data_IF_167581857148
#
_entry.id   IF_167581857148
#
_cell.length_a   1.000
_cell.length_b   1.000
_cell.length_c   1.000
_cell.angle_alpha   90.00
_cell.angle_beta   90.00
_cell.angle_gamma   90.00
#
_symmetry.space_group_name_H-M   'P 1'
#
loop_
_entity.id
_entity.type
_entity.pdbx_description
1 polymer ?
#
# COMPACT_ATOMS: atom_id res chain seq x y z
N UNK A 1 -2.45 -35.68 -8.00
CA UNK A 1 -1.68 -34.65 -8.89
C UNK A 1 -2.43 -32.94 -8.18
N UNK A 2 -0.79 -32.67 -7.69
CA UNK A 2 -0.67 -31.56 -6.59
C UNK A 2 -1.24 -30.03 -7.44
N UNK A 3 -2.15 -29.63 -6.99
CA UNK A 3 -2.45 -28.33 -7.75
C UNK A 3 -1.50 -27.51 -6.49
N UNK A 4 -0.22 -27.33 -6.95
CA UNK A 4 0.86 -26.03 -6.73
C UNK A 4 -0.03 -25.04 -7.14
N UNK A 5 -0.55 -24.27 -6.25
CA UNK A 5 -0.83 -22.73 -6.15
C UNK A 5 0.66 -22.56 -6.83
N UNK A 6 0.74 -21.50 -7.54
CA UNK A 6 1.88 -20.82 -8.38
C UNK A 6 2.53 -20.52 -7.04
N UNK A 7 3.36 -20.47 -6.03
CA UNK A 7 4.07 -19.99 -5.23
C UNK A 7 4.33 -18.92 -4.92
N UNK A 8 3.47 -17.97 -4.24
CA UNK A 8 3.19 -16.42 -4.12
C UNK A 8 4.86 -16.16 -3.79
N UNK A 9 5.56 -14.92 -4.62
CA UNK A 9 7.08 -14.58 -4.27
C UNK A 9 7.02 -14.14 -2.67
N UNK A 10 6.01 -13.76 -2.19
CA UNK A 10 6.07 -13.76 -0.33
C UNK A 10 6.72 -14.26 0.72
N UNK A 11 6.57 -15.83 0.45
CA UNK A 11 6.77 -17.23 0.83
C UNK A 11 8.14 -17.48 0.78
N UNK A 12 8.84 -17.04 -0.57
CA UNK A 12 10.49 -17.15 -0.86
C UNK A 12 10.95 -17.09 0.37
N UNK A 13 12.42 -17.60 0.76
CA UNK A 13 13.01 -17.28 1.71
C UNK A 13 14.30 -16.22 1.63
N UNK A 14 14.17 -15.50 1.82
CA UNK A 14 15.42 -14.26 1.72
C UNK A 14 16.96 -14.48 2.59
N UNK A 15 17.53 -15.71 1.93
CA UNK A 15 18.74 -16.52 2.11
C UNK A 15 20.00 -15.79 2.76
N UNK A 16 19.84 -14.23 2.62
CA UNK A 16 20.55 -13.13 3.64
C UNK A 16 20.22 -12.69 4.68
N UNK A 17 19.18 -12.67 4.28
CA UNK A 17 18.46 -12.78 6.17
C UNK A 17 18.12 -13.36 6.95
N UNK A 18 18.41 -13.32 8.44
CA UNK A 18 18.09 -13.90 9.81
C UNK A 18 16.86 -13.21 10.51
N UNK A 19 16.44 -14.57 11.34
CA UNK A 19 15.58 -13.92 12.32
C UNK A 19 16.04 -12.87 12.69
N UNK A 20 17.25 -12.15 12.97
CA UNK A 20 17.56 -11.02 13.80
C UNK A 20 17.05 -9.74 12.86
N UNK A 21 17.02 -9.82 11.53
CA UNK A 21 16.53 -8.58 10.92
C UNK A 21 14.94 -8.33 10.53
N UNK A 22 14.56 -9.15 11.70
CA UNK A 22 13.14 -8.78 12.17
C UNK A 22 12.67 -8.11 13.32
N UNK A 23 11.96 -7.60 13.63
CA UNK A 23 11.28 -6.60 14.69
C UNK A 23 10.92 -7.63 15.53
N UNK A 24 11.44 -8.44 16.42
CA UNK A 24 10.71 -9.36 17.17
C UNK A 24 9.86 -9.23 17.65
N UNK A 25 9.77 -7.97 18.94
CA UNK A 25 8.46 -7.31 19.55
C UNK A 25 7.35 -7.31 18.06
N UNK A 26 7.22 -6.71 16.92
CA UNK A 26 6.61 -6.62 16.18
C UNK A 26 6.20 -8.31 15.73
N UNK A 27 7.14 -8.67 15.47
CA UNK A 27 6.39 -10.08 14.97
C UNK A 27 5.23 -11.06 16.55
N UNK A 28 5.85 -10.96 17.58
CA UNK A 28 4.95 -11.39 18.68
C UNK A 28 3.89 -10.57 18.89
N UNK A 29 3.41 -9.54 18.34
CA UNK A 29 2.27 -8.67 18.68
C UNK A 29 1.85 -8.97 17.87
N UNK A 30 2.09 -9.32 16.27
CA UNK A 30 1.47 -9.85 15.26
C UNK A 30 0.70 -11.08 15.51
N UNK A 31 1.30 -12.19 16.75
CA UNK A 31 1.45 -13.82 16.64
C UNK A 31 -0.04 -13.56 17.72
N UNK A 32 0.02 -12.84 18.70
CA UNK A 32 -0.89 -12.59 19.77
C UNK A 32 -2.16 -12.24 18.79
N UNK A 33 -1.90 -11.02 18.24
CA UNK A 33 -3.43 -10.21 17.35
C UNK A 33 -3.66 -11.55 16.58
N UNK A 34 -3.07 -12.14 15.96
CA UNK A 34 -3.59 -13.26 14.24
C UNK A 34 -4.45 -14.83 15.40
N UNK A 35 -3.82 -15.43 16.09
CA UNK A 35 -4.38 -16.25 17.43
C UNK A 35 -5.09 -16.24 18.33
N UNK A 36 -5.36 -14.85 18.38
CA UNK A 36 -6.19 -14.45 20.10
C UNK A 36 -5.48 -15.34 21.12
N UNK A 37 -5.49 -16.46 21.16
CA UNK A 37 -5.27 -17.58 22.49
C UNK A 37 -4.25 -18.00 22.16
N UNK A 38 -2.84 -17.92 22.89
CA UNK A 38 -1.35 -18.49 21.96
C UNK A 38 -1.26 -19.93 22.74
N UNK A 39 -0.99 -21.17 21.75
CA UNK A 39 -1.12 -22.48 22.22
C UNK A 39 -0.03 -22.54 23.03
N UNK A 40 -0.29 -22.60 24.87
CA UNK A 40 0.26 -22.63 25.76
C UNK A 40 2.07 -23.90 25.22
N UNK A 41 1.88 -24.26 24.20
CA UNK A 41 2.71 -26.12 24.44
C UNK A 41 3.31 -25.86 23.10
N UNK A 42 3.51 -23.92 22.11
CA UNK A 42 3.91 -24.06 21.26
C UNK A 42 4.67 -22.62 21.44
N UNK A 43 6.54 -22.26 21.24
CA UNK A 43 7.27 -21.65 21.32
C UNK A 43 6.95 -20.69 20.38
N UNK A 44 6.86 -18.85 20.81
CA UNK A 44 6.82 -18.49 19.48
C UNK A 44 7.20 -18.39 18.16
N UNK A 45 8.88 -18.86 18.12
CA UNK A 45 9.79 -19.52 16.87
C UNK A 45 8.68 -20.45 16.49
N UNK A 46 7.95 -21.88 17.14
CA UNK A 46 7.67 -22.72 16.07
C UNK A 46 6.48 -22.13 15.51
N UNK A 47 5.76 -20.62 16.26
CA UNK A 47 4.79 -20.29 15.36
C UNK A 47 5.17 -19.22 13.95
N UNK A 48 5.72 -18.52 14.48
CA UNK A 48 6.45 -17.96 13.02
C UNK A 48 6.80 -18.73 11.97
N UNK A 49 7.41 -19.93 12.01
CA UNK A 49 7.42 -20.85 11.25
C UNK A 49 6.19 -21.62 10.59
N UNK A 50 4.66 -21.94 11.92
CA UNK A 50 3.44 -22.43 11.42
C UNK A 50 2.94 -21.12 10.47
N UNK A 51 3.53 -19.95 10.95
CA UNK A 51 3.14 -18.60 9.90
C UNK A 51 3.76 -18.45 8.74
N UNK A 52 4.45 -18.89 8.63
CA UNK A 52 5.16 -19.09 7.30
C UNK A 52 5.88 -17.52 7.34
N UNK A 53 6.23 -16.83 8.18
CA UNK A 53 6.95 -16.32 8.29
C UNK A 53 8.39 -16.29 8.00
N UNK A 54 8.73 -17.45 8.71
CA UNK A 54 10.44 -17.80 8.99
C UNK A 54 10.36 -19.39 8.26
N UNK A 55 11.42 -19.98 7.78
CA UNK A 55 11.56 -21.35 7.28
C UNK A 55 12.63 -21.65 7.97
N UNK A 56 12.41 -22.82 8.91
CA UNK A 56 13.55 -23.11 9.97
C UNK A 56 14.57 -24.43 8.74
N UNK A 57 15.66 -24.52 9.04
CA UNK A 57 16.18 -25.35 8.74
C UNK A 57 17.40 -25.67 9.53
N UNK A 58 17.57 -26.71 10.52
CA UNK A 58 18.55 -27.15 11.60
C UNK A 58 18.33 -25.91 12.70
N UNK A 59 19.43 -25.36 13.38
CA UNK A 59 19.42 -23.87 13.94
C UNK A 59 18.85 -22.58 13.02
N UNK A 60 19.29 -22.90 11.98
CA UNK A 60 19.25 -21.68 10.83
C UNK A 60 17.59 -21.01 10.75
N UNK A 61 17.38 -19.97 11.35
CA UNK A 61 15.98 -19.37 10.65
C UNK A 61 16.20 -18.52 9.88
N UNK A 62 15.33 -18.39 8.74
CA UNK A 62 15.60 -17.84 7.12
C UNK A 62 14.06 -16.67 7.22
N UNK A 63 13.97 -15.66 7.43
CA UNK A 63 12.60 -14.81 6.82
C UNK A 63 12.39 -15.15 5.74
N UNK A 64 10.98 -15.24 5.70
CA UNK A 64 9.96 -14.86 4.14
C UNK A 64 10.30 -13.63 3.96
N UNK A 65 10.01 -13.51 2.15
CA UNK A 65 9.56 -11.58 1.95
C UNK A 65 8.56 -11.33 2.37
N UNK A 66 7.51 -11.73 3.02
CA UNK A 66 6.41 -11.33 3.98
C UNK A 66 6.72 -11.05 5.02
N UNK A 67 7.53 -11.54 6.03
CA UNK A 67 7.96 -11.34 7.20
C UNK A 67 9.07 -10.23 7.15
N UNK A 68 10.10 -10.53 6.12
CA UNK A 68 10.52 -8.53 5.80
C UNK A 68 10.00 -7.71 5.69
N UNK A 69 8.93 -7.89 4.55
CA UNK A 69 8.15 -6.74 4.22
C UNK A 69 7.23 -6.44 5.60
N UNK A 70 6.59 -7.23 6.30
CA UNK A 70 5.85 -6.84 7.15
C UNK A 70 6.24 -6.30 8.41
N UNK A 71 7.70 -6.67 8.93
CA UNK A 71 7.98 -7.00 10.42
C UNK A 71 9.95 -6.59 9.92
N UNK A 72 10.50 -6.45 9.31
CA UNK A 72 12.06 -6.33 9.06
C UNK A 72 12.17 -5.02 9.47
N UNK A 73 13.52 -4.91 10.50
CA UNK A 73 13.88 -3.50 10.78
C UNK A 73 14.21 -2.72 9.72
N UNK A 74 15.07 -3.07 8.46
CA UNK A 74 15.35 -2.70 7.34
C UNK A 74 15.46 -3.62 5.99
N UNK A 75 14.03 -4.00 5.57
CA UNK A 75 13.85 -4.95 4.57
C UNK A 75 14.49 -4.73 3.47
N UNK A 76 15.01 -3.34 2.79
CA UNK A 76 15.42 -2.82 1.72
C UNK A 76 16.68 -3.22 1.84
N UNK A 77 17.44 -3.49 2.76
CA UNK A 77 18.75 -4.05 2.71
C UNK A 77 18.68 -5.67 1.76
N UNK A 78 17.97 -5.95 1.80
CA UNK A 78 17.88 -7.11 1.24
C UNK A 78 17.08 -7.50 -0.58
N UNK A 79 15.72 -6.08 -0.32
CA UNK A 79 14.84 -6.08 -0.94
C UNK A 79 14.69 -4.76 -1.42
N UNK A 80 15.30 -3.81 -2.36
CA UNK A 80 15.89 -2.78 -2.44
C UNK A 80 14.70 -1.68 -2.99
N UNK A 81 14.08 -2.83 -4.21
CA UNK A 81 12.32 -2.27 -4.93
C UNK A 81 10.98 -2.34 -3.54
N UNK A 82 11.64 -2.76 -2.43
CA UNK A 82 10.61 -2.32 -1.30
C UNK A 82 10.40 -1.07 -0.93
N UNK A 83 11.74 -0.27 -1.59
CA UNK A 83 11.17 1.45 -1.28
C UNK A 83 9.90 1.88 -1.92
N UNK A 84 9.44 2.98 -1.41
CA UNK A 84 8.38 3.24 -2.15
C UNK A 84 8.53 5.09 -2.31
N UNK A 85 8.78 5.40 -3.85
CA UNK A 85 8.86 6.94 -4.21
C UNK A 85 7.97 7.84 -4.27
N UNK A 86 8.50 8.80 -3.45
CA UNK A 86 7.40 9.42 -3.06
C UNK A 86 7.88 11.31 -3.84
N UNK A 87 6.78 11.77 -4.48
CA UNK A 87 7.28 13.38 -5.44
C UNK A 87 6.60 14.04 -5.52
N UNK A 88 6.62 15.00 -5.04
CA UNK A 88 5.38 16.49 -5.34
C UNK A 88 6.11 17.04 -6.22
N UNK A 89 4.96 17.17 -7.22
CA UNK A 89 5.47 18.13 -8.46
C UNK A 89 4.53 19.68 -8.79
N UNK A 90 5.50 20.48 -8.43
CA UNK A 90 4.40 21.68 -8.71
C UNK A 90 4.00 21.88 -10.24
N UNK A 91 2.83 20.94 -10.62
CA UNK A 91 2.16 20.90 -12.07
C UNK A 91 1.34 19.84 -12.16
N UNK A 92 0.93 19.85 -13.61
CA UNK A 92 -0.10 18.64 -13.69
C UNK A 92 0.99 17.64 -15.00
N UNK A 93 1.77 18.19 -14.90
CA UNK A 93 2.78 16.89 -15.73
C UNK A 93 4.28 16.30 -15.25
N UNK A 94 4.66 15.38 -15.48
CA UNK A 94 5.72 15.10 -14.83
C UNK A 94 6.98 15.85 -15.53
N UNK A 95 7.15 17.01 -16.33
CA UNK A 95 8.11 17.77 -16.58
C UNK A 95 7.91 19.14 -15.39
N UNK A 96 6.99 19.05 -15.04
CA UNK A 96 6.61 20.38 -14.35
C UNK A 96 7.88 20.12 -12.80
N UNK A 97 8.11 21.45 -12.24
CA UNK A 97 8.93 20.93 -11.07
C UNK A 97 8.97 20.89 -10.15
N UNK A 98 9.83 19.73 -9.49
CA UNK A 98 9.64 18.72 -8.27
C UNK A 98 10.42 19.37 -7.09
N UNK A 99 8.87 19.91 -6.30
CA UNK A 99 8.70 20.36 -5.16
C UNK A 99 9.72 19.61 -3.89
N UNK A 100 9.65 18.45 -3.94
CA UNK A 100 9.71 17.53 -2.58
C UNK A 100 9.93 15.82 -3.50
N UNK A 101 10.86 15.27 -2.73
CA UNK A 101 10.94 13.72 -3.01
C UNK A 101 11.60 13.01 -1.72
N UNK A 102 11.04 11.79 -1.46
CA UNK A 102 11.55 11.35 -0.22
C UNK A 102 11.39 9.82 -0.98
N UNK A 103 12.42 9.10 -0.77
CA UNK A 103 12.60 7.80 -0.97
C UNK A 103 12.43 6.76 0.15
N UNK A 104 11.09 6.78 0.62
CA UNK A 104 11.02 6.21 1.62
C UNK A 104 10.70 4.39 1.84
N UNK A 105 11.95 4.21 3.27
CA UNK A 105 11.96 2.95 3.66
C UNK A 105 11.80 2.15 5.11
N UNK A 106 11.86 1.24 5.11
CA UNK A 106 11.24 0.68 6.37
C UNK A 106 10.24 -0.48 5.80
N UNK A 107 9.64 -1.47 7.43
CA UNK A 107 8.43 -2.31 6.55
C UNK A 107 7.08 -1.79 6.27
N UNK A 108 6.12 -2.19 5.53
CA UNK A 108 4.90 -1.90 5.15
C UNK A 108 3.92 -1.24 5.87
N UNK A 109 3.85 -1.26 7.89
CA UNK A 109 3.25 -0.57 8.26
C UNK A 109 3.77 1.40 8.46
N UNK A 110 5.11 0.72 8.58
CA UNK A 110 6.32 2.56 8.38
C UNK A 110 5.93 3.12 7.10
N UNK A 111 5.62 2.23 5.87
CA UNK A 111 5.94 2.91 4.13
C UNK A 111 4.64 3.37 4.22
N UNK A 112 3.27 3.28 5.05
CA UNK A 112 2.23 3.55 4.67
C UNK A 112 2.09 4.55 5.76
N UNK A 113 2.24 4.71 7.02
CA UNK A 113 1.95 6.00 7.74
C UNK A 113 3.37 7.11 7.34
N UNK A 114 4.49 6.92 6.92
CA UNK A 114 5.54 7.94 6.20
C UNK A 114 5.05 8.40 4.77
N UNK A 115 4.22 7.87 4.20
CA UNK A 115 3.62 8.21 3.09
C UNK A 115 2.25 8.85 3.10
N UNK A 116 1.73 8.58 4.02
CA UNK A 116 0.72 9.60 4.31
C UNK A 116 0.67 10.59 5.19
N UNK A 117 1.65 11.05 5.81
CA UNK A 117 2.78 12.01 6.25
C UNK A 117 3.10 12.64 5.09
N UNK A 118 3.97 12.33 4.12
CA UNK A 118 4.26 13.37 3.02
C UNK A 118 3.31 13.39 2.15
N UNK A 119 1.83 13.06 1.86
CA UNK A 119 0.64 13.76 1.50
C UNK A 119 0.40 14.88 2.10
N UNK A 120 0.29 14.61 3.84
CA UNK A 120 -0.68 15.60 4.59
C UNK A 120 0.93 17.27 4.38
N UNK A 121 1.82 16.59 4.10
CA UNK A 121 2.70 17.99 4.50
C UNK A 121 2.66 18.46 2.79
N UNK A 122 2.32 18.22 2.11
CA UNK A 122 2.47 19.11 0.44
C UNK A 122 1.37 19.18 0.23
N UNK A 123 0.07 18.89 0.70
CA UNK A 123 -1.22 19.35 0.34
C UNK A 123 -1.67 20.66 0.75
N UNK A 124 -2.72 21.11 0.49
CA UNK A 124 -3.72 22.41 0.68
C UNK A 124 -3.92 22.18 1.86
N UNK A 125 -3.98 22.60 2.91
CA UNK A 125 -4.05 22.95 4.69
C UNK A 125 -2.63 22.78 5.78
N UNK A 126 -1.63 22.63 4.34
CA UNK A 126 -0.10 22.82 5.88
C UNK A 126 -0.11 24.16 5.80
N UNK A 127 -0.24 25.05 5.56
CA UNK A 127 0.18 26.84 5.10
C UNK A 127 -1.00 27.31 6.08
N UNK A 128 -0.33 27.58 7.50
CA UNK A 128 -0.70 28.81 8.52
C UNK A 128 -1.80 29.99 7.80
N UNK A 129 -1.79 30.31 6.77
CA UNK A 129 -1.79 31.59 6.45
C UNK A 129 -3.20 31.36 6.15
N UNK A 130 -3.74 30.54 5.88
CA UNK A 130 -5.73 31.04 5.32
C UNK A 130 -6.34 30.86 6.64
N UNK A 131 -7.25 32.01 6.57
CA UNK A 131 -7.99 32.00 7.86
C UNK A 131 -8.97 30.62 8.47
N UNK A 132 -8.99 31.19 9.91
CA UNK A 132 -9.37 29.75 10.87
C UNK A 132 -11.08 29.05 10.78
N UNK A 133 -11.38 29.46 9.16
CA UNK A 133 -12.91 29.17 9.07
C UNK A 133 -12.52 27.78 8.23
N UNK A 134 -12.12 27.55 7.33
CA UNK A 134 -12.04 26.45 6.50
C UNK A 134 -11.18 25.00 6.57
N UNK A 135 -10.07 25.40 8.15
CA UNK A 135 -9.13 24.61 8.71
C UNK A 135 -9.15 22.86 8.46
N UNK A 136 -10.88 22.34 8.34
CA UNK A 136 -11.07 21.21 8.43
C UNK A 136 -11.06 20.42 7.53
N UNK A 137 -10.90 20.82 5.83
CA UNK A 137 -10.98 19.73 5.21
C UNK A 137 -9.84 19.46 4.79
N UNK A 138 -8.82 18.26 5.23
CA UNK A 138 -7.62 17.79 4.50
C UNK A 138 -7.66 17.72 3.00
N UNK A 139 -7.06 17.70 2.03
CA UNK A 139 -7.32 17.54 0.18
C UNK A 139 -8.01 16.17 0.03
N UNK A 140 -7.24 15.40 0.88
CA UNK A 140 -7.47 13.81 1.13
C UNK A 140 -7.64 13.10 2.55
N UNK A 141 -8.96 12.76 2.34
CA UNK A 141 -9.23 11.94 3.56
C UNK A 141 -8.16 10.91 4.02
N UNK A 142 -7.72 11.05 5.49
CA UNK A 142 -6.59 10.15 5.60
C UNK A 142 -7.00 8.53 5.65
N UNK A 143 -8.14 8.93 6.09
CA UNK A 143 -8.51 7.18 6.05
C UNK A 143 -8.31 6.20 4.43
N UNK A 144 -8.92 7.19 3.66
CA UNK A 144 -8.94 7.04 2.03
C UNK A 144 -7.26 6.68 1.86
N UNK A 145 -6.21 7.88 2.00
CA UNK A 145 -5.06 7.91 1.80
C UNK A 145 -4.55 6.85 2.57
N UNK A 146 -4.62 5.82 3.48
CA UNK A 146 -3.97 5.05 3.98
C UNK A 146 -4.71 3.31 3.55
N UNK A 147 -5.98 3.40 2.81
CA UNK A 147 -6.58 2.24 2.01
C UNK A 147 -5.79 2.22 0.93
N UNK A 148 -5.58 3.53 0.36
CA UNK A 148 -5.32 3.50 -1.43
C UNK A 148 -3.74 2.65 -1.01
N UNK A 149 -2.97 3.16 -0.40
CA UNK A 149 -1.74 3.15 -0.08
C UNK A 149 -1.50 1.61 0.56
N UNK A 150 -2.46 1.19 1.20
CA UNK A 150 -2.28 -0.29 2.04
C UNK A 150 -2.46 -1.54 0.73
N UNK A 151 -3.81 -0.94 -0.40
CA UNK A 151 -4.45 -1.89 -1.11
C UNK A 151 -2.97 -1.80 -2.20
N UNK A 152 -2.37 -0.80 -2.59
CA UNK A 152 -0.93 -0.86 -3.27
C UNK A 152 0.08 -1.67 -2.96
N UNK A 153 0.39 -1.18 -1.79
CA UNK A 153 1.08 -2.11 -0.86
C UNK A 153 1.46 -3.52 -0.85
N UNK A 154 0.09 -4.40 -0.80
CA UNK A 154 -0.42 -4.93 -0.49
C UNK A 154 -0.12 -5.78 -1.98
N UNK A 155 -1.33 -5.08 -2.79
CA UNK A 155 -1.35 -6.07 -4.39
C UNK A 155 -0.04 -5.79 -5.11
N UNK A 156 0.82 -4.91 -4.75
CA UNK A 156 2.21 -4.97 -5.99
C UNK A 156 2.93 -6.46 -6.14
N UNK A 157 3.55 -6.50 -7.56
CA UNK A 157 4.23 -7.90 -7.98
C UNK A 157 5.59 -7.53 -6.83
N UNK A 158 5.65 -7.96 -6.09
CA UNK A 158 7.29 -8.10 -5.12
C UNK A 158 8.60 -9.05 -5.89
N UNK A 159 7.78 -9.65 -6.85
CA UNK A 159 9.39 -10.25 -8.21
C UNK A 159 9.81 -8.97 -8.88
N UNK A 160 8.86 -7.64 -9.15
CA UNK A 160 9.44 -6.71 -10.02
C UNK A 160 10.49 -5.98 -9.16
N UNK A 161 11.61 -5.91 -10.04
CA UNK A 161 12.56 -4.67 -9.59
C UNK A 161 11.95 -3.59 -9.28
N UNK A 162 10.88 -2.91 -10.08
CA UNK A 162 10.04 -2.06 -10.22
C UNK A 162 9.51 -1.96 -8.51
N UNK A 163 9.67 -0.39 -8.39
CA UNK A 163 9.21 0.81 -6.74
C UNK A 163 7.82 1.22 -7.24
N UNK A 164 7.11 0.75 -5.97
CA UNK A 164 5.45 1.55 -5.72
C UNK A 164 5.99 3.08 -5.96
N UNK A 165 5.10 3.67 -6.98
CA UNK A 165 5.98 5.49 -6.82
C UNK A 165 3.99 6.11 -6.28
N UNK A 166 4.41 7.32 -5.30
CA UNK A 166 3.53 7.87 -5.28
C UNK A 166 3.94 9.75 -5.93
N UNK A 167 2.68 10.22 -7.03
CA UNK A 167 3.15 11.31 -7.32
C UNK A 167 2.06 12.27 -7.26
N UNK A 168 2.11 13.40 -6.30
CA UNK A 168 1.39 14.40 -5.85
C UNK A 168 1.64 15.53 -6.58
N UNK A 169 0.50 15.57 -7.82
CA UNK A 169 0.45 16.99 -8.62
C UNK A 169 -1.09 17.94 -7.74
N UNK A 170 -0.76 18.96 -8.84
CA UNK A 170 -1.78 20.47 -7.89
C UNK A 170 -3.27 19.89 -8.11
N UNK A 171 -3.38 18.84 -9.29
CA UNK A 171 -5.21 18.52 -8.73
C UNK A 171 -5.13 17.08 -8.94
N UNK A 172 -4.02 16.33 -8.47
CA UNK A 172 -4.38 14.82 -8.30
C UNK A 172 -2.97 14.01 -7.37
N UNK A 173 -3.24 12.87 -6.82
CA UNK A 173 -2.78 12.11 -6.23
C UNK A 173 -2.41 10.86 -7.46
N UNK A 174 -1.27 10.54 -7.71
CA UNK A 174 -1.11 9.09 -8.56
C UNK A 174 -0.69 8.17 -7.58
N UNK A 175 -0.98 6.97 -7.31
CA UNK A 175 -0.46 5.74 -6.66
C UNK A 175 -0.12 4.34 -7.90
N UNK A 176 1.36 4.52 -8.02
CA UNK A 176 1.93 3.25 -9.21
C UNK A 176 2.38 2.48 -8.53
N UNK A 177 2.03 0.88 -9.43
CA UNK A 177 2.50 0.04 -8.95
C UNK A 177 3.07 -1.23 -9.96
N UNK A 178 4.30 -1.61 -9.89
CA UNK A 178 4.22 -3.40 -10.87
C UNK A 178 3.35 -4.08 -11.04
N UNK A 179 3.36 -4.54 -12.16
CA UNK A 179 2.45 -6.01 -11.90
C UNK A 179 0.93 -5.22 -12.22
N UNK A 180 0.12 -6.12 -13.51
CA UNK A 180 -1.30 -5.98 -13.81
C UNK A 180 -1.73 -6.47 -12.87
N UNK A 181 -2.83 -6.91 -12.87
CA UNK A 181 -4.25 -7.52 -12.05
C UNK A 181 -3.87 -8.95 -12.02
N UNK A 182 -3.77 -10.10 -10.91
CA UNK A 182 -3.55 -11.42 -11.05
C UNK A 182 -4.40 -12.44 -11.78
N UNK A 183 -5.79 -11.86 -12.14
CA UNK A 183 -6.83 -12.34 -13.41
C UNK A 183 -6.96 -10.93 -13.67
N UNK A 184 -7.44 -10.99 -15.42
CA UNK A 184 -8.40 -9.82 -15.93
C UNK A 184 -9.49 -9.48 -15.25
N UNK A 185 -9.57 -8.36 -15.47
CA UNK A 185 -10.76 -7.80 -14.51
C UNK A 185 -11.73 -7.32 -16.21
N UNK A 186 -12.78 -7.82 -16.55
CA UNK A 186 -13.48 -7.19 -17.66
C UNK A 186 -13.88 -5.79 -17.19
N UNK A 187 -14.68 -5.81 -16.27
CA UNK A 187 -14.77 -4.08 -15.86
C UNK A 187 -14.35 -3.70 -14.47
N UNK A 188 -13.20 -3.17 -14.44
CA UNK A 188 -12.18 -2.43 -13.15
C UNK A 188 -13.07 -1.25 -12.90
N UNK A 189 -14.09 -0.60 -13.38
CA UNK A 189 -14.71 0.62 -12.61
C UNK A 189 -15.97 -0.16 -11.72
N UNK A 190 -16.92 -0.91 -12.48
CA UNK A 190 -17.74 -1.51 -12.06
C UNK A 190 -17.18 -2.58 -10.35
N UNK A 191 -15.84 -3.09 -10.80
CA UNK A 191 -15.54 -4.04 -9.20
C UNK A 191 -15.03 -3.08 -8.59
N UNK A 192 -14.66 -1.91 -8.97
CA UNK A 192 -14.31 -0.52 -7.65
C UNK A 192 -15.75 0.03 -7.20
N UNK A 193 -16.39 0.21 -8.17
CA UNK A 193 -17.33 0.48 -7.34
C UNK A 193 -18.51 -0.66 -6.62
N UNK A 194 -18.42 -1.60 -6.72
CA UNK A 194 -19.33 -2.49 -5.74
C UNK A 194 -18.95 -3.48 -5.46
N UNK A 195 -17.51 -3.73 -5.43
CA UNK A 195 -16.38 -4.16 -5.07
C UNK A 195 -16.71 -5.51 -5.58
N UNK A 196 -15.69 -6.64 -4.41
CA UNK A 196 -15.87 -7.85 -5.52
C UNK A 196 -15.42 -9.49 -4.79
N UNK A 197 -14.99 -10.33 -5.15
CA UNK A 197 -13.77 -11.20 -4.12
C UNK A 197 -12.57 -10.70 -4.02
N UNK A 198 -11.97 -9.91 -3.02
CA UNK A 198 -10.79 -9.67 -2.71
C UNK A 198 -9.54 -11.42 -2.88
N UNK A 199 -8.86 -10.78 -4.14
CA UNK A 199 -7.61 -12.24 -4.35
C UNK A 199 -6.60 -11.71 -4.60
N UNK A 200 -6.26 -11.20 -3.83
CA UNK A 200 -4.84 -10.56 -3.59
C UNK A 200 -4.15 -11.65 -3.64
N UNK A 201 -3.00 -10.96 -4.72
CA UNK A 201 -1.75 -11.14 -5.09
C UNK A 201 -0.68 -11.91 -4.06
N UNK A 202 -0.52 -11.19 -2.98
CA UNK A 202 0.09 -11.57 -2.09
C UNK A 202 -0.83 -11.87 -0.37
N UNK A 203 -1.33 -12.65 -0.22
CA UNK A 203 -2.31 -13.44 0.38
C UNK A 203 -1.71 -12.97 2.15
N UNK A 204 -0.46 -13.36 2.21
CA UNK A 204 0.00 -13.57 3.62
C UNK A 204 0.54 -12.24 4.00
N UNK A 205 0.73 -11.09 3.00
CA UNK A 205 1.16 -9.61 3.10
C UNK A 205 -0.47 -9.05 3.46
N UNK A 206 -0.93 -9.48 2.87
CA UNK A 206 -2.45 -8.83 2.73
C UNK A 206 -3.33 -9.52 4.31
N UNK A 207 -3.37 -10.91 4.73
CA UNK A 207 -3.67 -10.73 5.93
C UNK A 207 -2.77 -10.45 7.05
N UNK A 208 -1.40 -10.18 7.09
CA UNK A 208 -0.68 -9.77 7.88
C UNK A 208 -1.58 -8.07 8.00
N UNK A 209 -1.03 -7.83 7.07
CA UNK A 209 -1.42 -5.98 6.91
C UNK A 209 -3.24 -5.52 7.79
N UNK A 210 -3.95 -6.79 7.41
CA UNK A 210 -5.05 -6.75 7.73
C UNK A 210 -5.47 -7.21 9.15
N UNK A 211 -4.14 -7.88 9.80
CA UNK A 211 -4.27 -8.49 11.35
C UNK A 211 -3.82 -6.90 12.20
N UNK A 212 -2.55 -6.37 11.41
CA UNK A 212 -1.82 -4.93 11.98
C UNK A 212 -3.03 -4.26 12.04
N UNK A 213 -4.16 -3.89 11.72
CA UNK A 213 -5.15 -2.65 11.18
C UNK A 213 -5.13 -2.22 10.10
N UNK A 214 -4.19 -2.07 9.32
CA UNK A 214 -3.76 -0.75 8.49
C UNK A 214 -4.66 -0.84 7.40
N UNK A 215 -5.84 -1.77 6.80
CA UNK A 215 -7.07 -1.44 6.31
C UNK A 215 -7.67 -2.16 6.01
N UNK A 216 -8.54 -2.30 5.28
CA UNK A 216 -10.28 -3.38 5.78
C UNK A 216 -10.40 -4.22 4.08
N UNK A 217 -9.73 -5.35 4.71
CA UNK A 217 -9.64 -6.39 3.51
C UNK A 217 -10.69 -7.26 3.56
N UNK A 218 -12.00 -6.74 3.51
CA UNK A 218 -13.16 -7.28 3.29
C UNK A 218 -13.59 -6.87 1.45
N UNK A 219 -13.33 -6.72 1.11
CA UNK A 219 -13.40 -6.41 -0.35
C UNK A 219 -14.35 -5.17 -0.23
N UNK A 220 -14.01 -4.17 0.90
CA UNK A 220 -14.84 -2.66 1.28
C UNK A 220 -13.99 -2.00 0.71
N UNK A 221 -13.23 -2.02 0.53
CA UNK A 221 -11.89 -0.78 0.38
C UNK A 221 -11.79 0.33 -0.38
N UNK A 222 -12.06 -0.75 -1.72
CA UNK A 222 -12.36 0.01 -3.39
C UNK A 222 -13.80 0.57 -3.45
N UNK A 223 -14.75 0.10 -3.13
CA UNK A 223 -16.25 0.43 -2.83
C UNK A 223 -15.98 1.92 -1.64
N UNK A 224 -15.43 1.91 -0.59
CA UNK A 224 -15.06 2.96 0.46
C UNK A 224 -14.35 4.41 -0.22
N UNK A 225 -13.43 3.77 -1.25
CA UNK A 225 -12.86 4.49 -1.46
C UNK A 225 -13.82 5.64 -2.79
N UNK A 226 -14.37 4.42 -3.81
CA UNK A 226 -15.23 5.13 -4.51
C UNK A 226 -16.30 6.05 -3.87
N UNK A 227 -16.79 5.80 -3.72
CA UNK A 227 -17.91 6.64 -2.42
C UNK A 227 -17.31 8.23 -1.74
N UNK A 228 -16.31 7.73 -1.17
CA UNK A 228 -15.72 9.17 -0.45
C UNK A 228 -14.59 9.85 -1.46
N UNK A 229 -14.24 9.32 -2.77
CA UNK A 229 -14.37 10.24 -3.93
C UNK A 229 -15.08 11.01 -4.64
N UNK A 230 -16.21 10.24 -4.64
CA UNK A 230 -17.26 10.73 -5.90
C UNK A 230 -17.60 11.75 -4.87
N UNK A 231 -18.26 11.53 -3.66
CA UNK A 231 -18.37 12.97 -2.86
C UNK A 231 -17.77 13.98 -2.36
N UNK A 232 -16.28 13.75 -3.06
CA UNK A 232 -15.51 14.71 -2.82
C UNK A 232 -15.80 15.78 -4.92
N UNK A 233 -15.47 14.74 -4.94
CA UNK A 233 -14.54 15.15 -6.83
C UNK A 233 -15.94 15.18 -7.80
N UNK A 234 -17.28 14.75 -7.20
CA UNK A 234 -18.13 14.38 -8.46
C UNK A 234 -17.80 13.59 -9.14
N UNK A 235 -16.19 13.01 -9.32
CA UNK A 235 -16.29 11.67 -10.23
C UNK A 235 -15.40 10.91 -9.46
N UNK A 236 -15.59 9.54 -9.60
CA UNK A 236 -14.98 8.49 -8.52
C UNK A 236 -13.24 8.35 -8.76
N UNK A 237 -12.44 7.47 -7.95
CA UNK A 237 -10.93 7.31 -8.25
C UNK A 237 -10.90 6.96 -9.85
N UNK A 238 -9.80 7.02 -10.78
CA UNK A 238 -9.72 6.43 -11.66
C UNK A 238 -8.54 5.64 -12.13
N UNK A 239 -8.97 4.08 -12.32
CA UNK A 239 -8.16 3.21 -12.28
C UNK A 239 -7.54 3.21 -13.96
N UNK A 240 -5.83 3.07 -13.77
CA UNK A 240 -5.25 2.74 -15.20
C UNK A 240 -4.91 1.49 -14.86
N UNK A 241 -4.60 0.44 -15.92
CA UNK A 241 -4.78 -1.40 -15.97
C UNK A 241 -4.15 -1.89 -17.03
N UNK A 242 -2.77 -2.14 -16.74
CA UNK A 242 -2.00 -2.80 -17.84
C UNK A 242 -1.51 -4.52 -17.50
N UNK A 243 -1.05 -5.17 -18.30
CA UNK A 243 -0.63 -6.37 -17.81
C UNK A 243 1.46 -5.93 -16.63
N UNK A 244 1.38 -5.01 -17.29
CA UNK A 244 2.68 -4.39 -16.43
C UNK A 244 2.77 -3.78 -15.49
N UNK A 245 1.81 -2.69 -15.13
CA UNK A 245 1.38 -1.52 -13.99
C UNK A 245 -0.16 -1.82 -13.67
N UNK A 246 -0.47 -1.10 -12.42
CA UNK A 246 -1.54 -0.58 -12.18
C UNK A 246 -1.43 1.29 -11.41
N UNK A 247 -1.80 2.15 -11.77
CA UNK A 247 -2.33 3.44 -10.99
C UNK A 247 -3.29 3.85 -10.93
N UNK A 248 -3.21 3.74 -9.54
CA UNK A 248 -4.76 4.49 -9.05
C UNK A 248 -4.70 5.93 -8.71
N UNK A 249 -5.28 6.99 -9.55
CA UNK A 249 -5.60 8.41 -9.36
C UNK A 249 -7.09 8.92 -8.60
N UNK A 250 -6.50 9.54 -7.39
CA UNK A 250 -7.46 10.25 -6.45
C UNK A 250 -7.53 11.53 -6.93
N UNK A 251 -8.36 12.51 -7.45
CA UNK A 251 -8.33 13.87 -8.01
C UNK A 251 -8.55 14.39 -6.67
N UNK A 252 -7.79 15.70 -6.78
CA UNK A 252 -7.97 16.79 -5.92
C UNK A 252 -9.44 16.97 -5.65
N UNK A 253 -10.09 17.02 -4.48
CA UNK A 253 -11.16 17.81 -4.43
C UNK A 253 -11.17 19.63 -4.05
N UNK A 254 -10.12 19.91 -4.28
CA UNK A 254 -9.76 20.81 -3.78
C UNK A 254 -9.89 22.49 -5.01
N UNK A 255 -8.92 21.30 -6.25
CA UNK A 255 -8.84 21.89 -7.76
C UNK A 255 -10.22 21.79 -8.20
N UNK A 256 -11.02 20.87 -7.86
CA UNK A 256 -12.64 21.30 -8.45
C UNK A 256 -13.20 22.58 -7.81
N UNK A 257 -12.78 23.14 -6.95
CA UNK A 257 -13.63 24.30 -6.10
C UNK A 257 -13.23 25.28 -6.56
N UNK A 258 -12.12 25.62 -7.23
CA UNK A 258 -11.53 26.57 -7.58
C UNK A 258 -12.49 26.75 -9.55
N UNK A 259 -13.56 27.10 -9.61
CA UNK A 259 -13.97 27.51 -10.67
C UNK A 259 -14.10 26.91 -12.05
N UNK A 260 -14.56 27.04 -12.93
CA UNK A 260 -14.88 26.57 -14.05
C UNK A 260 -13.30 27.00 -15.27
N UNK A 261 -12.69 25.80 -15.59
CA UNK A 261 -11.88 25.72 -16.60
C UNK A 261 -11.35 25.10 -16.80
N UNK A 262 -11.53 23.64 -17.64
CA UNK A 262 -11.20 22.63 -18.19
C UNK A 262 -10.20 21.72 -17.75
N UNK A 263 -10.81 20.27 -17.57
CA UNK A 263 -9.97 19.28 -18.10
C UNK A 263 -10.93 18.19 -18.37
N UNK A 264 -12.13 18.05 -19.37
CA UNK A 264 -12.29 16.50 -20.21
C UNK A 264 -11.99 15.67 -19.91
N UNK A 265 -11.26 14.48 -19.06
CA UNK A 265 -10.62 13.16 -19.19
C UNK A 265 -11.01 12.70 -20.81
N UNK A 266 -10.34 13.06 -21.69
CA UNK A 266 -10.60 12.24 -22.74
C UNK A 266 -9.50 10.77 -23.17
N UNK A 267 -10.14 9.75 -23.39
CA UNK A 267 -10.12 8.48 -23.47
C UNK A 267 -8.71 8.23 -24.10
#
# INVERSE_FOLDING_TARGET
>A
MSFLTPSSHETSTVTTATFADLDTDAVNAYIEARLRRLPTHIQPADIAVRLGLVVASGPRQTPTVCALYLFGVAPQWFLPQLTLGCVRIAGLTLTDPVVARADLEGPLPSLVTRATQFVSEYTLGSSQTMPKQDSNRSEYDPALLQEVLVNALVHRDLRSPGRTLLRLFDDRLEVWNPGGFPQPIDDVEHFAEEGGISLPRNPFVALGAQTLGLGEQLGRGLPKIHHAVRDLAATGPIFRVSKEDVCVTLPSGLSLLSGPGRVAFQN
#
